data_IF_378906228428
#
_entry.id   IF_378906228428
#
_cell.length_a   1.000
_cell.length_b   1.000
_cell.length_c   1.000
_cell.angle_alpha   90.00
_cell.angle_beta   90.00
_cell.angle_gamma   90.00
#
_symmetry.space_group_name_H-M   'P 1'
#
loop_
_entity.id
_entity.type
_entity.pdbx_description
1 polymer ?
#
# COMPACT_ATOMS: atom_id res chain seq x y z
N UNK A 1 3.60 0.69 5.54
CA UNK A 1 2.69 1.62 6.14
C UNK A 1 1.11 1.30 5.81
N UNK A 2 -0.13 1.49 6.21
CA UNK A 2 -1.35 1.12 5.97
C UNK A 2 -1.93 1.94 4.81
N UNK A 3 -2.12 3.48 4.95
CA UNK A 3 -2.58 3.97 3.77
C UNK A 3 -1.94 5.35 3.44
N UNK A 4 -0.57 5.56 4.17
CA UNK A 4 0.06 7.10 3.83
C UNK A 4 0.55 6.62 2.58
N UNK A 5 0.42 5.32 2.37
CA UNK A 5 1.54 5.28 0.65
C UNK A 5 0.39 6.15 -0.54
N UNK A 6 -0.83 6.49 -0.42
CA UNK A 6 -1.82 7.67 -1.18
C UNK A 6 -1.13 8.83 -1.34
N UNK A 7 -0.53 9.14 -0.26
CA UNK A 7 0.43 10.30 -0.30
C UNK A 7 1.07 10.66 -2.11
N UNK A 8 2.26 10.16 -2.20
CA UNK A 8 2.80 10.16 -3.23
C UNK A 8 2.01 9.94 -4.46
N UNK A 9 1.25 9.34 -4.45
CA UNK A 9 0.46 9.03 -5.79
C UNK A 9 -0.35 10.87 -6.17
N UNK A 10 -0.76 11.90 -5.37
CA UNK A 10 -1.38 12.91 -5.84
C UNK A 10 -0.16 14.38 -5.46
N UNK A 11 1.19 13.46 -5.37
CA UNK A 11 1.69 14.49 -5.49
C UNK A 11 2.64 14.42 -7.24
N UNK A 12 2.51 13.09 -7.27
CA UNK A 12 3.33 12.10 -8.43
C UNK A 12 2.19 12.87 -9.74
N UNK A 13 1.14 12.71 -9.12
CA UNK A 13 -0.30 13.62 -10.48
C UNK A 13 -0.26 15.13 -10.59
N UNK A 14 0.49 15.36 -9.71
CA UNK A 14 0.81 17.21 -9.74
C UNK A 14 1.66 17.63 -10.56
N UNK A 15 3.08 16.37 -10.95
CA UNK A 15 3.99 16.49 -11.87
C UNK A 15 3.49 15.91 -13.34
N UNK A 16 3.04 14.87 -12.82
CA UNK A 16 2.86 14.07 -14.17
C UNK A 16 1.03 13.82 -14.61
N UNK A 17 0.90 15.13 -14.62
CA UNK A 17 -0.95 15.62 -14.96
C UNK A 17 -1.58 14.62 -16.27
N UNK A 18 -0.58 14.18 -16.98
CA UNK A 18 -1.12 13.15 -18.18
C UNK A 18 -1.16 11.95 -17.71
N UNK A 19 -1.10 11.03 -16.72
CA UNK A 19 -0.70 10.39 -15.76
C UNK A 19 -2.06 9.87 -15.54
N UNK A 20 -2.93 8.89 -15.59
CA UNK A 20 -4.06 8.64 -14.50
C UNK A 20 -4.17 8.87 -13.08
N UNK A 21 -4.12 9.50 -12.20
CA UNK A 21 -4.33 9.91 -10.95
C UNK A 21 -5.43 8.11 -10.65
N UNK A 22 -5.66 7.43 -11.15
CA UNK A 22 -6.34 5.98 -10.80
C UNK A 22 -4.60 5.23 -10.49
N UNK A 23 -4.36 5.09 -11.99
CA UNK A 23 -3.00 4.03 -12.07
C UNK A 23 -2.21 4.77 -11.28
N UNK A 24 -1.61 6.29 -10.65
CA UNK A 24 -1.08 6.19 -9.62
C UNK A 24 -1.22 5.46 -8.28
N UNK A 25 -2.63 5.44 -7.63
CA UNK A 25 -3.02 5.52 -6.93
C UNK A 25 -2.57 3.53 -6.36
N UNK A 26 -2.95 2.87 -7.69
CA UNK A 26 -3.07 1.88 -7.56
C UNK A 26 -1.73 1.33 -7.70
N UNK A 27 -0.47 2.07 -8.21
CA UNK A 27 0.77 1.33 -8.52
C UNK A 27 1.81 1.80 -6.83
N UNK A 28 0.63 2.89 -6.18
CA UNK A 28 1.27 3.09 -4.75
C UNK A 28 0.90 1.90 -4.09
N UNK A 29 0.05 1.33 -3.96
CA UNK A 29 -0.27 -0.33 -3.56
C UNK A 29 -0.21 -1.62 -3.79
N UNK A 30 0.66 -1.61 -5.29
CA UNK A 30 0.63 -2.88 -5.91
C UNK A 30 1.92 -3.87 -4.86
N UNK A 31 2.61 -3.58 -4.23
CA UNK A 31 3.59 -4.00 -3.32
C UNK A 31 2.81 -5.04 -2.15
N UNK A 32 1.62 -4.33 -1.62
CA UNK A 32 0.92 -4.56 -0.53
C UNK A 32 -0.43 -5.87 -1.01
N UNK A 33 -0.61 -5.19 -2.76
CA UNK A 33 -1.47 -6.46 -2.99
C UNK A 33 -0.98 -7.55 -3.28
N UNK A 34 0.34 -7.36 -3.54
CA UNK A 34 1.28 -8.84 -4.02
C UNK A 34 1.28 -9.27 -2.78
N UNK A 35 2.17 -9.00 -1.83
CA UNK A 35 2.17 -9.64 -0.65
C UNK A 35 1.08 -10.05 0.25
N UNK A 36 0.11 -9.45 0.23
CA UNK A 36 -1.32 -10.17 0.54
C UNK A 36 -2.23 -11.72 -0.95
N UNK A 37 -1.26 -11.27 -1.60
CA UNK A 37 -1.36 -12.46 -2.62
C UNK A 37 -0.81 -13.41 -2.08
N UNK A 38 0.36 -13.40 -1.54
CA UNK A 38 1.42 -14.56 -1.55
C UNK A 38 1.02 -15.27 0.00
N UNK A 39 0.15 -14.39 0.89
CA UNK A 39 -0.10 -14.95 2.05
C UNK A 39 -1.59 -15.95 2.01
N UNK A 40 -2.68 -14.84 0.58
CA UNK A 40 -3.67 -15.55 0.11
C UNK A 40 -3.47 -17.11 -0.06
N UNK A 41 -2.63 -17.53 -0.75
CA UNK A 41 -1.59 -18.63 -1.65
C UNK A 41 -1.26 -19.70 -0.35
N UNK A 42 -0.65 -18.99 0.46
CA UNK A 42 0.20 -19.93 1.58
C UNK A 42 -0.99 -20.56 2.33
N UNK A 43 -2.27 -19.54 2.23
CA UNK A 43 -3.32 -20.07 3.35
C UNK A 43 -4.22 -20.96 2.31
N UNK A 44 -4.35 -21.03 0.96
CA UNK A 44 -4.95 -21.80 0.16
C UNK A 44 -4.52 -23.18 -0.36
N UNK A 45 -3.00 -23.56 -0.22
CA UNK A 45 -1.90 -23.75 -1.27
C UNK A 45 -1.31 -25.15 0.37
N UNK A 46 -1.28 -24.19 1.54
CA UNK A 46 -0.33 -24.50 2.44
C UNK A 46 -1.08 -24.67 3.97
N UNK A 47 -2.07 -24.19 4.16
CA UNK A 47 -2.96 -23.94 5.11
C UNK A 47 -2.08 -23.55 6.60
N UNK A 48 -1.49 -22.50 5.80
CA UNK A 48 -0.63 -21.76 6.35
C UNK A 48 0.57 -22.64 7.42
N UNK A 49 1.15 -23.72 6.86
CA UNK A 49 1.89 -24.61 7.27
C UNK A 49 3.28 -24.16 6.43
N UNK A 50 3.81 -23.28 6.61
CA UNK A 50 5.31 -22.42 5.98
C UNK A 50 6.12 -23.27 6.35
N UNK A 51 6.79 -24.60 7.09
CA UNK A 51 7.82 -25.31 7.05
C UNK A 51 7.51 -26.63 6.53
N UNK A 52 6.29 -27.20 6.15
CA UNK A 52 5.88 -28.12 5.40
C UNK A 52 5.10 -28.27 4.18
N UNK A 53 5.31 -27.12 3.72
CA UNK A 53 4.60 -26.77 2.91
C UNK A 53 5.04 -27.55 1.56
N UNK A 54 4.39 -28.47 0.78
CA UNK A 54 5.04 -29.25 -0.15
C UNK A 54 5.39 -28.00 -1.37
N UNK A 55 4.72 -26.42 -1.63
CA UNK A 55 5.11 -25.87 -2.69
C UNK A 55 5.41 -24.48 -1.62
N UNK A 56 6.78 -24.33 -1.40
CA UNK A 56 7.53 -23.76 -0.38
C UNK A 56 7.34 -21.79 -1.07
N UNK A 57 7.43 -21.88 -2.46
CA UNK A 57 6.92 -20.74 -3.27
C UNK A 57 5.92 -19.82 -2.91
N UNK A 58 4.39 -20.88 -2.61
CA UNK A 58 3.44 -20.44 -2.28
C UNK A 58 3.42 -19.68 -0.55
N UNK A 59 4.20 -19.77 0.41
CA UNK A 59 4.52 -18.98 1.47
C UNK A 59 5.95 -18.41 2.21
N UNK A 60 6.31 -17.68 0.78
CA UNK A 60 7.44 -17.17 0.92
C UNK A 60 7.17 -15.54 1.64
N UNK A 61 6.25 -15.51 1.21
CA UNK A 61 5.72 -14.16 2.78
C UNK A 61 4.37 -14.05 3.39
N UNK A 62 4.72 -14.04 4.92
CA UNK A 62 3.83 -14.81 5.94
C UNK A 62 4.21 -13.00 6.50
N UNK A 63 2.98 -13.34 7.96
CA UNK A 63 3.59 -12.58 9.19
C UNK A 63 3.36 -13.09 10.18
N UNK A 64 3.86 -13.52 10.86
CA UNK A 64 4.29 -14.14 12.22
C UNK A 64 3.51 -12.84 13.77
N UNK A 65 3.23 -13.57 14.79
CA UNK A 65 2.83 -12.95 15.98
C UNK A 65 4.20 -12.74 16.33
N UNK A 66 4.14 -11.77 17.66
CA UNK A 66 5.31 -11.17 18.43
C UNK A 66 4.76 -10.74 19.59
N UNK A 67 4.27 -11.43 20.38
CA UNK A 67 3.78 -11.71 21.89
C UNK A 67 4.26 -10.19 22.45
N UNK A 68 5.52 -10.53 22.56
CA UNK A 68 5.66 -9.96 23.62
C UNK A 68 5.25 -8.03 22.98
N UNK A 69 5.72 -8.14 21.72
CA UNK A 69 4.88 -6.05 21.74
C UNK A 69 2.91 -6.38 21.55
N UNK A 70 3.14 -7.51 21.48
CA UNK A 70 1.13 -7.64 21.21
C UNK A 70 1.00 -7.44 23.18
N UNK A 71 1.53 -7.46 24.13
CA UNK A 71 1.63 -7.58 25.82
C UNK A 71 1.61 -5.90 25.78
N UNK A 72 2.87 -5.27 24.96
CA UNK A 72 3.00 -3.96 25.56
C UNK A 72 2.18 -3.12 24.92
N UNK A 73 0.76 -3.60 23.86
CA UNK A 73 -0.33 -3.17 23.14
C UNK A 73 0.34 -2.37 21.94
N UNK A 74 1.49 -3.12 21.39
CA UNK A 74 2.19 -1.63 20.51
C UNK A 74 1.37 -1.86 19.11
N UNK A 75 1.50 -1.17 18.05
CA UNK A 75 1.09 -0.70 16.96
C UNK A 75 1.17 -2.12 16.27
N UNK A 76 0.42 -2.79 15.24
CA UNK A 76 1.29 -3.38 14.45
C UNK A 76 2.25 -4.76 14.95
N UNK A 77 1.45 -5.32 16.28
CA UNK A 77 2.65 -6.14 16.70
C UNK A 77 3.19 -7.67 15.88
N UNK A 78 3.35 -7.66 14.86
CA UNK A 78 3.60 -8.64 13.49
C UNK A 78 4.90 -8.41 13.13
N UNK A 79 5.95 -9.83 12.82
CA UNK A 79 6.84 -9.80 12.59
C UNK A 79 6.20 -9.98 10.82
N UNK A 80 6.41 -9.17 9.89
CA UNK A 80 6.22 -9.55 8.30
C UNK A 80 7.82 -10.52 8.18
N UNK A 81 7.44 -10.84 7.10
CA UNK A 81 8.48 -11.97 6.08
C UNK A 81 8.08 -11.08 5.07
N UNK A 82 8.56 -10.20 4.24
CA UNK A 82 7.91 -9.90 2.57
C UNK A 82 9.49 -9.09 2.30
N UNK A 83 10.36 -9.96 1.81
CA UNK A 83 11.15 -9.64 1.14
C UNK A 83 11.45 -9.62 -0.44
N UNK A 84 10.72 -10.25 -0.76
CA UNK A 84 10.12 -10.12 -1.90
C UNK A 84 9.06 -9.20 -3.04
N UNK A 85 8.16 -8.98 -1.88
CA UNK A 85 7.47 -7.50 -2.45
C UNK A 85 8.01 -6.43 -1.92
N UNK A 86 8.54 -6.16 -0.82
CA UNK A 86 9.11 -4.85 0.36
C UNK A 86 10.39 -4.91 0.23
N UNK A 87 10.59 -5.25 -0.75
CA UNK A 87 12.48 -5.02 -1.39
C UNK A 87 12.47 -4.36 -2.07
N UNK A 88 13.87 -3.26 -2.74
CA UNK A 88 13.89 -2.39 -3.60
C UNK A 88 14.50 -3.37 -4.92
N UNK A 89 14.87 -4.53 -4.57
CA UNK A 89 14.85 -4.98 -6.19
C UNK A 89 13.14 -5.93 -6.44
N UNK A 90 12.65 -6.03 -5.49
CA UNK A 90 11.29 -6.13 -5.68
C UNK A 90 10.33 -5.03 -6.55
N UNK A 91 10.67 -4.00 -5.76
CA UNK A 91 9.83 -2.40 -6.28
C UNK A 91 10.74 -2.48 -7.50
N UNK A 92 11.48 -3.20 -8.10
CA UNK A 92 12.28 -2.87 -9.32
C UNK A 92 11.41 -3.62 -10.61
N UNK A 93 11.70 -5.09 -10.02
CA UNK A 93 10.36 -6.33 -10.85
C UNK A 93 8.90 -5.99 -11.27
N UNK A 94 8.24 -5.25 -10.02
CA UNK A 94 6.68 -5.26 -10.09
C UNK A 94 6.70 -3.82 -10.60
N UNK A 95 7.44 -3.07 -10.60
CA UNK A 95 7.78 -1.64 -11.45
C UNK A 95 7.74 -2.16 -13.21
N UNK A 96 8.22 -3.08 -13.55
CA UNK A 96 8.77 -3.51 -14.86
C UNK A 96 7.53 -3.87 -15.60
N UNK A 97 6.60 -5.16 -14.71
CA UNK A 97 5.68 -5.89 -14.49
C UNK A 97 4.45 -4.73 -14.88
N UNK A 98 4.51 -3.32 -13.69
CA UNK A 98 3.31 -2.77 -13.51
C UNK A 98 3.07 -1.80 -14.63
N UNK A 99 4.70 -1.57 -15.44
CA UNK A 99 4.60 -0.50 -16.60
C UNK A 99 3.76 -0.94 -17.68
N UNK A 100 4.52 -2.59 -17.82
CA UNK A 100 4.04 -3.46 -18.81
C UNK A 100 2.54 -3.69 -19.13
N UNK A 101 1.83 -3.61 -18.48
CA UNK A 101 0.27 -4.17 -17.98
C UNK A 101 -0.03 -2.55 -17.90
N UNK A 102 0.21 -1.73 -17.66
CA UNK A 102 0.12 0.02 -18.24
C UNK A 102 -0.06 -0.05 -19.61
N UNK A 103 1.15 -0.39 -20.34
CA UNK A 103 1.38 -0.02 -21.83
C UNK A 103 0.38 -1.11 -22.38
N UNK A 104 0.20 -2.74 -22.20
CA UNK A 104 -1.01 -3.28 -22.99
C UNK A 104 -2.20 -2.65 -23.08
N UNK A 105 -2.40 -2.12 -21.76
CA UNK A 105 -3.97 -1.44 -21.42
C UNK A 105 -4.15 -0.30 -22.13
N UNK A 106 -3.18 0.19 -22.10
CA UNK A 106 -3.46 1.93 -22.83
C UNK A 106 -2.52 2.04 -23.72
N UNK A 107 -2.33 1.33 -25.03
CA UNK A 107 -1.39 0.90 -26.09
C UNK A 107 -2.02 1.81 -27.17
N UNK A 108 -3.21 2.09 -27.24
CA UNK A 108 -3.40 3.04 -28.37
C UNK A 108 -3.42 4.63 -27.96
N UNK A 109 -3.68 4.57 -26.99
CA UNK A 109 -3.57 6.18 -26.05
C UNK A 109 -2.22 7.09 -25.64
N UNK A 110 -1.47 5.87 -25.55
CA UNK A 110 0.29 6.37 -24.54
C UNK A 110 1.13 7.03 -25.48
N UNK A 111 1.37 8.38 -25.12
CA UNK A 111 1.83 9.51 -26.06
C UNK A 111 3.58 9.01 -25.27
N UNK A 112 3.74 8.62 -24.69
CA UNK A 112 5.34 8.31 -23.61
C UNK A 112 5.76 6.96 -23.71
N UNK A 113 7.21 7.00 -24.00
CA UNK A 113 8.32 6.47 -24.29
C UNK A 113 7.99 5.22 -22.75
N UNK A 114 7.95 4.12 -23.12
CA UNK A 114 8.58 2.85 -22.01
C UNK A 114 8.79 3.21 -20.49
N UNK A 115 10.66 4.04 -21.34
CA UNK A 115 11.11 4.15 -19.88
C UNK A 115 11.01 5.75 -19.35
N UNK A 116 10.01 6.46 -19.81
CA UNK A 116 9.57 7.84 -18.90
C UNK A 116 8.88 6.99 -18.22
N UNK A 117 7.06 5.93 -18.97
CA UNK A 117 6.29 5.33 -17.54
C UNK A 117 6.75 4.40 -16.99
N UNK A 118 7.93 3.84 -17.21
CA UNK A 118 8.43 3.28 -15.79
C UNK A 118 9.81 3.62 -15.33
N UNK A 119 10.03 5.16 -15.24
CA UNK A 119 10.54 5.90 -14.52
C UNK A 119 9.47 6.57 -13.50
N UNK A 120 8.38 7.50 -13.62
CA UNK A 120 7.09 7.52 -13.10
C UNK A 120 6.47 6.24 -12.52
N UNK A 121 6.31 5.35 -12.60
CA UNK A 121 5.81 4.03 -12.10
C UNK A 121 7.01 3.70 -10.74
N UNK A 122 8.19 4.02 -11.48
CA UNK A 122 8.82 3.86 -10.84
C UNK A 122 9.29 4.31 -9.12
N UNK A 123 8.93 6.03 -9.37
CA UNK A 123 8.95 7.02 -8.31
C UNK A 123 7.73 6.62 -7.28
N UNK A 124 6.50 6.45 -7.88
CA UNK A 124 5.26 5.85 -7.48
C UNK A 124 5.27 4.28 -6.10
N UNK A 125 5.77 3.33 -7.18
CA UNK A 125 6.16 1.74 -6.10
C UNK A 125 7.10 1.84 -5.16
N UNK A 126 8.55 2.74 -5.37
CA UNK A 126 9.48 3.25 -4.19
C UNK A 126 8.95 3.60 -3.82
N UNK A 127 8.50 5.01 -3.86
CA UNK A 127 7.97 5.32 -2.73
C UNK A 127 7.54 4.57 -1.53
N UNK A 128 6.48 3.73 -1.39
CA UNK A 128 6.03 2.73 -0.67
C UNK A 128 7.11 1.95 -0.14
N UNK A 129 7.93 1.50 -0.29
CA UNK A 129 9.25 1.05 0.20
C UNK A 129 10.33 2.13 0.75
N UNK A 130 10.12 3.19 -0.11
CA UNK A 130 10.93 4.48 1.29
C UNK A 130 10.25 4.75 2.42
N UNK A 131 8.99 4.88 1.94
CA UNK A 131 8.06 5.31 3.26
C UNK A 131 7.71 3.96 4.69
N UNK A 132 7.97 2.67 3.88
CA UNK A 132 8.32 1.79 5.12
C UNK A 132 9.59 1.73 5.31
N UNK A 133 11.04 2.11 4.89
CA UNK A 133 11.99 2.37 5.41
C UNK A 133 12.13 3.51 6.68
N UNK A 134 11.04 4.57 6.68
CA UNK A 134 10.78 5.15 7.34
C UNK A 134 10.09 4.49 8.88
N UNK A 135 9.16 3.86 8.45
CA UNK A 135 8.23 3.66 9.23
C UNK A 135 8.29 2.39 9.96
N UNK A 136 7.96 1.05 9.07
CA UNK A 136 8.00 -0.23 9.74
C UNK A 136 9.10 -0.77 10.64
N UNK A 137 8.46 -1.46 11.74
CA UNK A 137 8.97 -2.05 12.55
C UNK A 137 10.80 -2.96 11.80
N UNK A 138 10.25 -3.79 10.85
CA UNK A 138 11.42 -4.28 10.56
C UNK A 138 11.72 -3.61 9.21
N UNK A 139 12.90 -3.84 9.36
CA UNK A 139 14.04 -3.08 8.74
C UNK A 139 13.24 -3.71 7.22
N UNK A 140 13.27 -3.13 5.94
CA UNK A 140 13.12 -3.47 4.62
C UNK A 140 14.37 -4.10 3.89
N UNK A 141 14.49 -5.38 3.45
CA UNK A 141 15.92 -5.52 2.37
C UNK A 141 15.77 -4.58 1.14
N UNK A 142 17.15 -4.51 0.65
CA UNK A 142 17.65 -4.17 -0.60
C UNK A 142 17.58 -4.59 -1.88
N UNK A 143 18.44 -5.94 -1.52
CA UNK A 143 18.27 -6.58 -3.09
C UNK A 143 18.88 -7.80 -2.76
N UNK A 144 17.57 -8.79 -2.55
CA UNK A 144 17.60 -10.01 -2.07
C UNK A 144 17.55 -10.73 -3.32
N UNK A 145 17.93 -11.67 -3.64
CA UNK A 145 18.55 -12.76 -2.42
C UNK A 145 19.94 -12.58 -2.76
N UNK A 146 20.81 -11.43 -3.65
CA UNK A 146 22.10 -10.84 -3.53
C UNK A 146 22.27 -10.45 -2.34
N UNK A 147 21.72 -10.10 -2.01
CA UNK A 147 22.44 -9.29 -0.01
C UNK A 147 21.59 -9.73 1.09
N UNK A 148 21.76 -10.09 2.14
CA UNK A 148 20.86 -9.81 3.21
C UNK A 148 21.01 -8.47 4.05
N UNK A 149 21.26 -7.51 3.71
CA UNK A 149 21.16 -5.74 4.00
C UNK A 149 19.83 -5.47 4.25
N UNK A 150 19.19 -5.35 4.99
CA UNK A 150 18.16 -4.39 5.32
C UNK A 150 18.34 -3.01 6.21
N UNK A 151 17.20 -2.18 5.73
CA UNK A 151 17.84 -0.83 6.09
C UNK A 151 15.86 -0.39 6.73
N UNK A 152 16.33 0.66 7.79
CA UNK A 152 14.71 0.74 8.59
C UNK A 152 15.26 2.04 9.60
N UNK A 153 14.17 2.65 9.83
CA UNK A 153 14.55 3.62 10.95
C UNK A 153 13.31 3.46 12.01
N UNK A 154 12.15 2.53 11.45
CA UNK A 154 11.62 1.96 13.17
C UNK A 154 10.75 2.70 13.71
N UNK A 155 10.40 3.66 13.17
CA UNK A 155 8.81 4.62 13.87
C UNK A 155 8.28 3.86 14.37
N UNK A 156 7.87 3.17 13.90
CA UNK A 156 6.94 1.63 14.42
C UNK A 156 6.79 1.23 15.56
N UNK A 157 8.13 1.19 15.71
CA UNK A 157 9.07 0.79 17.50
C UNK A 157 9.23 1.65 18.59
N UNK A 158 9.74 2.79 18.13
CA UNK A 158 10.12 3.79 18.98
C UNK A 158 9.29 5.25 18.58
N UNK A 159 8.59 5.32 18.23
CA UNK A 159 7.13 6.38 18.49
C UNK A 159 5.59 6.02 18.52
N UNK A 160 5.29 6.59 19.74
CA UNK A 160 3.89 6.21 19.90
C UNK A 160 2.65 6.47 19.25
N UNK A 161 1.67 5.34 19.35
CA UNK A 161 0.61 5.56 18.51
C UNK A 161 -0.08 6.54 17.99
N UNK A 162 -0.32 7.51 18.62
CA UNK A 162 -0.70 8.68 17.98
C UNK A 162 0.36 9.73 17.40
N UNK A 163 1.74 9.66 17.27
CA UNK A 163 2.22 9.92 16.34
C UNK A 163 2.82 9.45 15.06
N UNK A 164 2.65 7.65 14.93
CA UNK A 164 2.47 6.77 13.74
C UNK A 164 1.14 7.39 13.21
N UNK A 165 -0.31 7.34 13.76
CA UNK A 165 -1.50 7.66 13.03
C UNK A 165 -1.23 9.12 12.81
N UNK A 166 -0.74 10.10 12.99
CA UNK A 166 -0.66 11.48 12.66
C UNK A 166 0.40 11.41 11.19
N UNK A 167 1.58 10.84 10.98
CA UNK A 167 2.20 10.01 9.54
C UNK A 167 1.49 9.71 8.85
N UNK A 168 0.65 8.99 8.87
CA UNK A 168 -0.24 8.01 7.95
C UNK A 168 -0.66 8.53 7.74
N UNK A 169 -2.07 9.36 8.49
CA UNK A 169 -3.26 10.14 7.73
C UNK A 169 -2.46 11.52 7.58
N UNK A 170 -1.80 11.89 7.87
CA UNK A 170 -0.60 13.40 6.99
C UNK A 170 -0.12 13.45 5.52
N UNK A 171 0.68 12.00 5.75
CA UNK A 171 0.86 11.96 3.93
C UNK A 171 -0.14 11.90 3.37
N UNK A 172 -0.98 11.12 3.87
CA UNK A 172 -2.25 10.66 2.84
C UNK A 172 -3.37 12.02 2.48
N UNK A 173 -3.38 13.03 3.56
CA UNK A 173 -4.09 14.28 3.41
C UNK A 173 -3.32 15.14 2.61
N UNK A 174 -1.68 15.00 2.87
CA UNK A 174 -0.78 15.42 1.77
C UNK A 174 -0.85 15.59 0.24
N UNK A 175 -1.09 13.85 0.15
CA UNK A 175 -1.10 13.18 -1.57
C UNK A 175 -2.61 14.29 -1.53
N UNK A 176 -3.79 13.88 -1.24
CA UNK A 176 -5.04 14.63 -1.25
C UNK A 176 -4.99 16.12 -1.56
N UNK A 177 -4.20 17.12 -0.94
CA UNK A 177 -3.75 18.00 -0.97
C UNK A 177 -3.35 18.17 -2.46
N UNK A 178 -2.37 17.73 -2.77
CA UNK A 178 -1.89 17.84 -3.72
C UNK A 178 -2.77 17.76 -5.01
N UNK A 179 -3.34 16.59 -5.57
CA UNK A 179 -4.08 16.21 -6.04
C UNK A 179 -5.34 17.05 -6.20
N UNK A 180 -5.85 17.91 -5.04
CA UNK A 180 -6.66 18.70 -5.32
C UNK A 180 -6.54 20.16 -6.25
N UNK A 181 -5.11 20.82 -5.59
CA UNK A 181 -4.35 21.35 -6.11
C UNK A 181 -4.31 21.45 -7.94
N UNK A 182 -3.70 20.17 -8.67
CA UNK A 182 -4.20 20.03 -9.65
C UNK A 182 -5.66 20.30 -9.87
N UNK A 183 -6.62 20.16 -9.24
CA UNK A 183 -8.39 19.93 -10.05
C UNK A 183 -9.28 21.54 -9.88
N UNK A 184 -8.30 22.67 -8.77
CA UNK A 184 -8.78 23.73 -8.84
C UNK A 184 -9.40 24.50 -9.53
N UNK A 185 -8.09 24.07 -10.89
CA UNK A 185 -8.48 25.13 -12.00
C UNK A 185 -9.80 24.75 -12.92
N UNK A 186 -10.42 23.20 -12.39
CA UNK A 186 -11.54 22.99 -13.33
C UNK A 186 -12.95 22.55 -12.36
N UNK A 187 -13.78 22.75 -13.15
CA UNK A 187 -15.37 22.81 -12.02
C UNK A 187 -15.18 21.13 -11.14
N UNK A 188 -15.19 21.14 -10.55
CA UNK A 188 -15.58 19.80 -9.62
C UNK A 188 -16.40 18.99 -9.13
N UNK A 189 -16.92 18.25 -9.41
CA UNK A 189 -17.86 17.22 -9.61
C UNK A 189 -18.52 16.84 -7.88
N UNK A 190 -19.87 16.65 -8.31
CA UNK A 190 -20.61 15.74 -7.33
C UNK A 190 -19.83 14.28 -6.92
N UNK A 191 -19.41 13.76 -7.69
CA UNK A 191 -18.77 12.45 -7.93
C UNK A 191 -17.18 13.03 -6.82
N UNK A 192 -16.53 13.98 -6.95
CA UNK A 192 -15.36 14.56 -6.92
C UNK A 192 -15.69 14.32 -5.24
N UNK A 193 -16.42 14.98 -4.96
CA UNK A 193 -17.03 15.47 -3.07
C UNK A 193 -17.22 14.10 -2.54
N UNK A 194 -18.35 13.01 -2.96
CA UNK A 194 -18.57 12.30 -2.58
C UNK A 194 -17.33 11.23 -2.05
N UNK A 195 -16.53 10.86 -3.55
CA UNK A 195 -15.29 9.81 -3.42
C UNK A 195 -14.49 10.63 -2.84
N UNK A 196 -14.02 11.96 -2.58
CA UNK A 196 -13.18 12.39 -1.15
C UNK A 196 -13.39 11.61 0.04
N UNK A 197 -15.29 12.20 0.75
CA UNK A 197 -15.51 12.25 1.48
C UNK A 197 -15.52 10.38 2.14
N UNK A 198 -15.34 9.71 1.13
CA UNK A 198 -15.54 7.99 1.44
C UNK A 198 -14.04 8.01 1.47
N UNK A 199 -13.60 7.99 0.21
CA UNK A 199 -11.50 8.51 0.86
C UNK A 199 -11.06 8.60 1.98
N UNK A 200 -11.59 9.44 2.49
CA UNK A 200 -11.17 10.34 3.85
C UNK A 200 -12.38 9.24 4.70
N UNK A 201 -13.24 9.25 4.68
CA UNK A 201 -13.92 8.64 6.17
C UNK A 201 -13.26 7.35 5.99
N UNK A 202 -13.14 6.22 5.04
CA UNK A 202 -12.20 5.00 4.96
C UNK A 202 -11.01 4.80 5.51
N UNK A 203 -9.94 6.06 5.05
CA UNK A 203 -8.80 6.25 5.67
C UNK A 203 -8.56 6.60 7.22
N UNK A 204 -9.71 7.35 7.97
CA UNK A 204 -9.68 8.01 8.85
C UNK A 204 -9.96 6.59 9.62
N UNK A 205 -11.14 5.86 9.43
CA UNK A 205 -11.79 4.73 10.15
C UNK A 205 -10.77 3.67 9.96
N UNK A 206 -10.06 3.17 8.75
CA UNK A 206 -9.01 2.04 8.77
C UNK A 206 -7.64 2.29 9.73
N UNK A 207 -7.19 3.92 9.44
CA UNK A 207 -6.13 4.01 10.44
C UNK A 207 -6.71 4.07 11.97
N UNK A 208 -7.90 4.49 12.69
CA UNK A 208 -8.55 4.42 13.70
C UNK A 208 -8.50 3.25 14.12
N UNK A 209 -8.98 2.11 13.07
CA UNK A 209 -8.96 0.79 13.22
C UNK A 209 -8.01 0.11 13.48
N UNK A 210 -6.85 0.71 13.07
CA UNK A 210 -5.42 -0.82 13.57
C UNK A 210 -4.91 -0.02 14.58
N UNK A 211 -4.84 1.51 14.97
CA UNK A 211 -3.76 1.68 16.03
C UNK A 211 -4.80 1.90 17.31
N UNK A 212 -5.72 1.52 17.26
CA UNK A 212 -6.76 1.89 18.59
C UNK A 212 -7.94 1.48 18.93
N UNK A 213 -8.50 0.80 17.54
CA UNK A 213 -10.13 -0.54 17.82
C UNK A 213 -9.45 -1.35 18.61
N UNK A 214 -8.38 -2.20 18.33
CA UNK A 214 -7.76 -3.02 18.86
C UNK A 214 -7.01 -3.38 20.15
N UNK A 215 -7.12 -3.90 21.06
CA UNK A 215 -5.77 -3.86 22.41
C UNK A 215 -5.58 -5.43 21.94
N UNK A 216 -4.59 -5.25 21.74
CA UNK A 216 -3.79 -6.98 21.33
C UNK A 216 -3.19 -7.45 22.76
N UNK A 217 -2.80 -6.50 23.82
CA UNK A 217 -2.72 -7.31 25.00
C UNK A 217 -3.60 -8.40 25.46
N UNK A 218 -5.09 -8.46 24.92
CA UNK A 218 -5.97 -9.26 25.49
C UNK A 218 -6.00 -10.40 24.32
N UNK A 219 -5.02 -10.60 23.59
CA UNK A 219 -5.73 -11.38 22.09
C UNK A 219 -4.21 -11.97 22.44
N UNK A 220 -2.52 -11.49 23.73
CA UNK A 220 -1.71 -11.97 23.34
C UNK A 220 -1.51 -13.61 23.81
N UNK A 221 -2.40 -13.75 24.98
CA UNK A 221 -2.40 -14.85 25.60
C UNK A 221 -2.98 -16.21 25.11
N UNK A 222 -4.10 -15.45 23.59
CA UNK A 222 -4.25 -17.01 22.87
C UNK A 222 -3.90 -17.12 21.58
N UNK A 223 -2.08 -16.38 21.31
CA UNK A 223 -1.53 -17.11 20.44
C UNK A 223 -0.37 -17.02 21.14
N UNK A 224 0.32 -18.14 20.28
CA UNK A 224 2.06 -18.62 20.32
C UNK A 224 2.71 -17.66 19.71
N UNK A 225 3.93 -17.38 19.82
CA UNK A 225 4.78 -16.69 19.77
C UNK A 225 5.61 -16.98 18.48
N UNK A 226 5.83 -16.03 17.49
CA UNK A 226 6.23 -16.88 16.10
C UNK A 226 5.50 -17.45 15.53
N UNK A 227 4.48 -17.53 15.67
CA UNK A 227 3.03 -18.57 14.60
C UNK A 227 2.33 -17.56 13.81
N UNK A 228 2.13 -18.31 12.72
CA UNK A 228 1.50 -17.48 11.35
C UNK A 228 0.41 -16.56 11.96
N UNK A 229 0.40 -15.11 11.44
CA UNK A 229 -1.40 -14.70 11.40
C UNK A 229 -2.22 -15.30 10.94
N UNK A 230 -2.97 -15.18 11.04
CA UNK A 230 -4.49 -15.54 10.56
C UNK A 230 -4.76 -14.74 9.50
N UNK A 231 -5.02 -15.54 8.08
CA UNK A 231 -5.15 -14.03 6.81
C UNK A 231 -6.64 -13.87 7.07
N UNK A 232 -7.35 -14.04 7.73
CA UNK A 232 -9.26 -13.89 7.80
C UNK A 232 -9.16 -12.12 7.35
N UNK A 233 -8.59 -11.21 7.67
CA UNK A 233 -8.46 -10.18 7.43
C UNK A 233 -8.20 -9.70 6.06
N UNK A 234 -7.47 -10.40 5.53
CA UNK A 234 -6.93 -10.21 4.29
C UNK A 234 -7.41 -9.85 3.12
N UNK A 235 -9.16 -10.78 2.98
CA UNK A 235 -9.97 -10.13 2.13
C UNK A 235 -10.45 -8.67 1.46
N UNK A 236 -10.92 -8.50 3.10
CA UNK A 236 -11.05 -6.96 3.35
C UNK A 236 -10.07 -6.24 3.06
N UNK A 237 -8.73 -6.12 3.72
CA UNK A 237 -7.79 -5.16 3.02
C UNK A 237 -7.58 -5.29 1.87
N UNK A 238 -8.04 -6.48 0.99
CA UNK A 238 -7.74 -6.08 -0.52
C UNK A 238 -8.73 -4.95 -0.77
N UNK A 239 -9.98 -5.74 -0.45
CA UNK A 239 -11.37 -4.88 -0.96
C UNK A 239 -11.10 -3.65 -0.68
N UNK A 240 -10.57 -2.99 -0.01
CA UNK A 240 -9.90 -1.84 0.64
C UNK A 240 -9.23 -0.80 -0.36
N UNK A 241 -8.33 -1.74 -0.98
CA UNK A 241 -7.19 -1.30 -1.77
C UNK A 241 -8.02 -1.26 -3.38
N UNK A 242 -9.03 -1.81 -3.77
CA UNK A 242 -9.58 -1.87 -4.92
C UNK A 242 -11.00 -1.00 -5.21
N UNK A 243 -11.65 -0.41 -3.65
CA UNK A 243 -12.30 0.33 -3.67
C UNK A 243 -11.97 1.94 -3.67
N UNK A 244 -10.21 2.57 -3.04
CA UNK A 244 -9.60 2.90 -3.06
C UNK A 244 -9.41 3.32 -4.90
N UNK A 245 -8.59 2.33 -5.45
CA UNK A 245 -9.20 2.59 -6.93
C UNK A 245 -9.80 3.35 -7.92
N UNK A 246 -11.03 2.45 -6.87
CA UNK A 246 -12.65 2.62 -7.79
C UNK A 246 -13.02 4.36 -7.25
N UNK A 247 -12.57 4.54 -5.81
CA UNK A 247 -13.13 5.95 -5.79
C UNK A 247 -11.98 6.64 -6.49
N UNK A 248 -10.97 6.92 -6.68
CA UNK A 248 -9.55 7.85 -7.16
C UNK A 248 -10.06 7.79 -8.66
N UNK A 249 -10.94 6.70 -9.39
CA UNK A 249 -11.18 6.99 -11.14
C UNK A 249 -12.52 8.73 -10.27
N UNK A 250 -13.32 7.99 -10.18
CA UNK A 250 -14.43 9.04 -9.38
C UNK A 250 -14.22 10.69 -9.20
N UNK A 251 -12.78 10.45 -8.10
CA UNK A 251 -11.63 11.80 -8.10
C UNK A 251 -11.90 12.72 -9.64
N UNK A 252 -10.80 11.59 -10.28
CA UNK A 252 -10.19 12.06 -11.57
C UNK A 252 -11.70 12.79 -12.64
N UNK A 253 -12.55 11.51 -12.53
CA UNK A 253 -13.50 12.10 -13.68
C UNK A 253 -13.49 13.69 -14.11
N UNK A 254 -13.56 13.88 -15.25
CA UNK A 254 -13.46 15.42 -15.86
C UNK A 254 -14.96 15.44 -15.78
N UNK A 255 -16.03 16.68 -15.84
CA UNK A 255 -17.28 17.28 -16.08
C UNK A 255 -16.87 16.50 -18.15
N UNK A 256 -17.05 16.52 -18.64
CA UNK A 256 -17.63 16.24 -20.31
C UNK A 256 -18.34 17.62 -20.43
N UNK A 257 -17.39 18.90 -20.46
CA UNK A 257 -18.35 19.84 -21.16
C UNK A 257 -19.00 19.28 -22.69
N UNK A 258 -20.18 19.12 -22.19
CA UNK A 258 -21.46 18.61 -23.40
C UNK A 258 -21.20 19.85 -24.50
N UNK A 259 -20.30 19.83 -25.36
CA UNK A 259 -20.23 20.45 -26.90
C UNK A 259 -21.57 20.73 -27.21
N UNK A 260 -22.14 21.95 -26.97
CA UNK A 260 -23.55 22.14 -27.27
C UNK A 260 -23.29 22.52 -28.61
N UNK A 261 -23.29 22.04 -29.82
CA UNK A 261 -23.17 22.45 -31.33
C UNK A 261 -24.44 23.09 -31.56
#
# INVERSE_FOLDING_TARGET
MIQGHYGPAGLLHFFFRDISFTWLMISTQIIDMVFFAFVLCCKFVCKMEIHSCPQPLACLEYSSYNVSLMRENQAVPFNAQNDISHSLSGTLIWTLVFTGIYVLVNWRNNSRSFASLYGIFFLSISSHWLLDVVVRRNDVAVFPPFTSNKIGLGTWQHLSKLSNYLIEVGSAVLGWLFFFLVRKSSKLTKGFWISSLLYFLMTFGLMYGVYFAVDYSKIADSVQDGSPTSPDQIPFTYFTYVLVGILSYFMERKVREIKTE
#
